data_IF_926981704138
#
_entry.id   IF_926981704138
#
_cell.length_a   1.000
_cell.length_b   1.000
_cell.length_c   1.000
_cell.angle_alpha   90.00
_cell.angle_beta   90.00
_cell.angle_gamma   90.00
#
_symmetry.space_group_name_H-M   'P 1'
#
loop_
_entity.id
_entity.type
_entity.pdbx_description
1 polymer ?
#
# COMPACT_ATOMS: atom_id res chain seq x y z
N UNK A 1 -4.98 19.01 6.48
CA UNK A 1 -3.39 18.64 5.86
C UNK A 1 -2.55 17.34 5.85
N UNK A 2 -1.83 17.46 4.46
CA UNK A 2 -1.40 16.25 3.67
C UNK A 2 -0.82 15.33 4.78
N UNK A 3 -0.50 14.18 4.67
CA UNK A 3 -0.27 12.93 5.87
C UNK A 3 1.40 12.85 5.89
N UNK A 4 1.94 13.56 6.81
CA UNK A 4 3.27 13.28 7.21
C UNK A 4 3.69 11.85 7.47
N UNK A 5 4.76 11.61 6.68
CA UNK A 5 5.64 10.49 6.26
C UNK A 5 5.85 10.12 7.75
N UNK A 6 6.43 11.17 8.78
CA UNK A 6 6.87 10.32 9.93
C UNK A 6 5.73 9.39 10.84
N UNK A 7 4.77 9.63 10.52
CA UNK A 7 3.66 8.84 10.86
C UNK A 7 3.46 7.30 10.30
N UNK A 8 3.90 6.96 9.21
CA UNK A 8 3.98 5.95 8.34
C UNK A 8 5.50 5.28 9.10
N UNK A 9 6.26 6.16 9.43
CA UNK A 9 7.53 5.58 9.80
C UNK A 9 7.42 4.90 10.99
N UNK A 10 6.79 5.84 12.07
CA UNK A 10 6.51 5.43 13.13
C UNK A 10 5.62 3.81 13.44
N UNK A 11 4.72 3.57 13.09
CA UNK A 11 3.62 2.47 12.82
C UNK A 11 5.36 1.92 12.17
N UNK A 12 5.78 1.39 11.01
CA UNK A 12 6.52 0.58 10.60
C UNK A 12 7.82 0.38 11.58
N UNK A 13 8.01 1.32 12.63
CA UNK A 13 9.46 1.00 13.52
C UNK A 13 8.53 -0.18 14.82
N UNK A 14 7.27 0.80 15.14
CA UNK A 14 6.64 -0.19 15.73
C UNK A 14 6.53 -1.85 15.55
N UNK A 15 6.01 -1.94 14.10
CA UNK A 15 6.27 -3.53 13.80
C UNK A 15 7.38 -4.24 13.75
N UNK A 16 8.15 -3.45 13.36
CA UNK A 16 9.37 -3.66 13.21
C UNK A 16 10.05 -4.67 14.66
N UNK A 17 9.84 -3.72 15.46
CA UNK A 17 10.13 -3.98 17.09
C UNK A 17 9.52 -5.41 17.63
N UNK A 18 8.54 -5.57 16.98
CA UNK A 18 8.01 -6.91 17.26
C UNK A 18 8.41 -8.34 16.85
N UNK A 19 9.04 -8.30 14.97
CA UNK A 19 9.79 -8.60 14.66
C UNK A 19 11.32 -9.14 15.10
N UNK A 20 11.57 -8.23 15.94
CA UNK A 20 12.93 -8.04 15.46
C UNK A 20 13.38 -8.55 17.05
N UNK A 21 12.21 -8.21 17.46
CA UNK A 21 12.13 -8.35 19.51
C UNK A 21 12.84 -9.99 19.66
N UNK A 22 14.10 -10.06 20.82
CA UNK A 22 14.76 -10.99 21.47
C UNK A 22 14.48 -11.03 22.86
N UNK A 23 14.11 -12.06 23.82
CA UNK A 23 13.55 -12.85 23.07
C UNK A 23 12.15 -12.81 21.63
N UNK A 24 12.30 -13.63 21.21
CA UNK A 24 10.80 -14.13 20.11
C UNK A 24 10.28 -13.91 20.84
N UNK A 25 8.32 -13.24 20.47
CA UNK A 25 7.09 -13.81 20.85
C UNK A 25 6.83 -14.83 20.63
N UNK A 26 6.04 -15.79 21.11
CA UNK A 26 5.10 -16.56 20.33
C UNK A 26 3.61 -16.03 19.12
N UNK A 27 4.05 -17.08 17.81
CA UNK A 27 3.81 -16.80 16.99
C UNK A 27 2.24 -15.76 16.81
N UNK A 28 1.48 -16.56 17.87
CA UNK A 28 -0.03 -15.46 18.08
C UNK A 28 -0.25 -14.50 18.76
N UNK A 29 0.75 -13.99 19.85
CA UNK A 29 1.25 -13.57 20.53
C UNK A 29 1.48 -11.91 19.90
N UNK A 30 2.38 -12.39 18.89
CA UNK A 30 3.17 -11.47 17.76
C UNK A 30 1.84 -11.25 16.48
N UNK A 31 0.96 -11.64 16.38
CA UNK A 31 -0.10 -11.66 15.97
C UNK A 31 -1.07 -10.48 16.18
N UNK A 32 -1.18 -10.87 17.16
CA UNK A 32 -2.21 -10.23 17.97
C UNK A 32 -1.74 -8.48 18.46
N UNK A 33 -0.02 -8.45 18.64
CA UNK A 33 0.25 -7.44 19.27
C UNK A 33 0.39 -6.49 18.11
N UNK A 34 0.82 -6.97 16.78
CA UNK A 34 0.85 -6.45 15.32
C UNK A 34 -0.25 -5.84 15.01
N UNK A 35 -1.62 -6.26 14.95
CA UNK A 35 -2.94 -6.33 14.91
C UNK A 35 -3.10 -4.88 15.64
N UNK A 36 -3.35 -5.21 17.05
CA UNK A 36 -3.10 -3.78 18.02
C UNK A 36 -2.69 -2.49 17.87
N UNK A 37 -1.40 -3.22 17.29
CA UNK A 37 -0.71 -1.65 16.54
C UNK A 37 -1.24 -1.08 15.38
N UNK A 38 -1.53 -2.00 14.76
CA UNK A 38 -2.51 -1.44 13.05
C UNK A 38 -3.59 -0.38 13.62
N UNK A 39 -4.48 -1.42 13.98
CA UNK A 39 -5.76 -0.52 14.77
C UNK A 39 -5.66 0.45 15.40
N UNK A 40 -4.97 0.52 16.33
CA UNK A 40 -4.31 1.81 17.34
C UNK A 40 -3.34 3.07 16.41
N UNK A 41 -2.79 2.79 16.07
CA UNK A 41 -2.40 3.99 14.58
C UNK A 41 -3.81 4.35 13.99
N UNK A 42 -4.53 3.12 13.10
CA UNK A 42 -5.14 3.89 12.35
C UNK A 42 -6.89 4.62 13.29
N UNK A 43 -6.67 4.33 14.26
CA UNK A 43 -7.46 5.03 15.27
C UNK A 43 -7.19 6.56 15.44
N UNK A 44 -5.78 6.80 15.92
CA UNK A 44 -5.32 7.58 16.20
C UNK A 44 -4.92 8.40 15.03
N UNK A 45 -4.82 8.21 14.35
CA UNK A 45 -4.82 8.84 12.70
C UNK A 45 -5.95 9.26 11.61
N UNK A 46 -7.08 8.53 12.30
CA UNK A 46 -8.34 8.94 11.19
C UNK A 46 -8.60 9.93 10.51
N UNK A 47 -8.81 10.52 11.57
CA UNK A 47 -9.11 12.10 10.90
C UNK A 47 -8.25 12.94 10.28
N UNK A 48 -7.01 12.68 10.42
CA UNK A 48 -6.17 12.67 8.87
C UNK A 48 -6.38 11.91 7.42
N UNK A 49 -6.27 10.66 7.99
CA UNK A 49 -6.70 9.92 6.57
C UNK A 49 -7.85 10.14 6.72
N UNK A 50 -9.58 10.66 7.22
CA UNK A 50 -10.34 10.74 6.57
C UNK A 50 -10.27 11.96 6.19
N UNK A 51 -9.09 12.91 5.74
CA UNK A 51 -9.34 14.38 5.91
C UNK A 51 -9.47 14.83 4.21
N UNK A 52 -9.97 15.49 3.32
CA UNK A 52 -10.28 15.73 2.30
C UNK A 52 -9.35 16.25 1.17
N UNK A 53 -7.96 16.79 2.00
CA UNK A 53 -6.91 17.47 1.60
C UNK A 53 -5.58 16.01 1.78
N UNK A 54 -6.15 14.60 2.18
CA UNK A 54 -5.01 13.39 2.18
C UNK A 54 -5.49 12.51 0.99
N UNK A 55 -4.11 12.50 0.33
CA UNK A 55 -4.50 11.81 -1.03
C UNK A 55 -4.08 10.40 -0.32
N UNK A 56 -5.36 9.45 -0.35
CA UNK A 56 -5.14 7.82 -0.11
C UNK A 56 -4.63 7.27 -0.98
N UNK A 57 -4.30 7.67 -2.05
CA UNK A 57 -3.32 6.64 -2.80
C UNK A 57 -1.77 6.44 -2.33
N UNK A 58 -1.36 8.01 -2.09
CA UNK A 58 -0.02 8.13 -1.75
C UNK A 58 0.31 7.58 -0.18
N UNK A 59 -0.76 6.99 1.14
CA UNK A 59 -1.00 6.78 1.75
C UNK A 59 -0.55 5.30 1.64
N UNK A 60 -1.48 4.64 0.83
CA UNK A 60 -1.55 2.98 0.29
C UNK A 60 0.16 3.08 -0.88
N UNK A 61 0.39 3.70 -1.43
CA UNK A 61 1.40 3.44 -1.98
C UNK A 61 2.93 3.05 -1.03
N UNK A 62 2.52 4.20 0.03
CA UNK A 62 3.99 4.21 0.55
C UNK A 62 3.57 2.44 1.70
N UNK A 63 2.01 2.13 2.73
CA UNK A 63 1.98 1.74 3.18
C UNK A 63 2.05 -0.21 2.52
N UNK A 64 2.19 -0.16 1.54
CA UNK A 64 1.98 -1.29 0.26
C UNK A 64 3.08 -0.86 -0.52
N UNK A 65 4.33 -0.72 -1.26
CA UNK A 65 5.05 -0.43 -2.45
C UNK A 65 5.03 -1.61 -2.91
N UNK A 66 4.80 -2.73 -2.50
CA UNK A 66 4.58 -3.82 -3.95
C UNK A 66 3.74 -3.90 -4.45
N UNK A 67 2.52 -2.80 -3.99
CA UNK A 67 0.85 -2.78 -4.80
C UNK A 67 0.93 -2.07 -5.96
N UNK A 68 2.26 -1.35 -5.49
CA UNK A 68 2.54 -0.49 -6.94
C UNK A 68 3.16 -0.41 -8.15
N UNK A 69 2.34 -1.23 -8.57
CA UNK A 69 2.97 -1.88 -10.02
C UNK A 69 2.82 -0.91 -11.42
N UNK A 70 4.28 -1.03 -12.25
CA UNK A 70 4.49 -0.28 -13.05
C UNK A 70 5.03 0.83 -12.72
N UNK A 71 5.46 1.42 -11.80
CA UNK A 71 6.64 2.31 -10.94
C UNK A 71 7.84 1.38 -11.15
N UNK A 72 9.13 1.68 -12.04
CA UNK A 72 10.56 1.59 -11.89
C UNK A 72 11.05 2.67 -11.65
N UNK A 73 11.79 2.84 -9.92
CA UNK A 73 12.69 3.64 -9.73
C UNK A 73 13.89 3.91 -10.92
N UNK A 74 14.40 2.70 -11.09
CA UNK A 74 15.68 2.54 -11.87
C UNK A 74 16.90 2.39 -10.63
N UNK A 75 16.63 2.00 -9.52
CA UNK A 75 17.75 1.91 -8.45
C UNK A 75 18.07 0.55 -7.71
N UNK A 76 18.23 -0.30 -8.20
CA UNK A 76 18.56 -1.65 -7.97
C UNK A 76 19.61 -2.11 -6.86
N UNK A 77 19.63 -2.36 -5.51
CA UNK A 77 20.43 -2.30 -4.13
C UNK A 77 21.82 -1.61 -4.70
N UNK A 78 22.61 -1.78 -5.35
CA UNK A 78 24.21 -1.48 -5.48
C UNK A 78 24.07 0.05 -6.16
N UNK A 79 23.04 0.36 -7.23
CA UNK A 79 22.96 1.63 -7.45
C UNK A 79 22.69 2.42 -6.20
N UNK A 80 21.03 2.15 -5.58
CA UNK A 80 20.87 2.70 -4.73
C UNK A 80 21.75 3.28 -3.52
N UNK A 81 22.60 2.51 -2.91
CA UNK A 81 23.45 2.79 -2.10
C UNK A 81 24.87 3.63 -2.85
N UNK A 82 25.39 3.31 -3.98
CA UNK A 82 26.05 4.42 -4.88
C UNK A 82 25.08 6.05 -4.83
N UNK A 83 24.09 6.15 -4.87
CA UNK A 83 23.30 7.23 -5.00
C UNK A 83 23.32 7.82 -3.51
N UNK A 84 23.26 6.73 -2.88
CA UNK A 84 23.09 7.13 -1.31
C UNK A 84 23.90 7.86 -0.52
N UNK A 85 25.51 7.05 -1.09
CA UNK A 85 26.72 7.44 -0.62
C UNK A 85 27.10 8.67 -1.26
N UNK A 86 26.42 9.29 -2.51
CA UNK A 86 26.55 10.68 -2.90
C UNK A 86 26.33 11.04 -1.96
N UNK A 87 24.63 11.18 -2.31
CA UNK A 87 23.74 12.39 -1.31
C UNK A 87 24.11 12.79 -0.17
N UNK A 88 24.57 11.71 0.63
CA UNK A 88 25.11 11.66 2.15
C UNK A 88 26.85 11.71 2.36
N UNK A 89 27.39 12.39 1.20
CA UNK A 89 28.78 12.76 1.20
C UNK A 89 29.64 11.66 2.18
N UNK A 90 29.30 10.37 1.57
CA UNK A 90 29.78 9.18 2.96
C UNK A 90 32.02 9.51 2.53
N UNK A 91 31.94 8.94 4.07
CA UNK A 91 33.79 8.90 3.71
C UNK A 91 34.30 7.90 3.05
N UNK A 92 34.99 7.66 2.87
CA UNK A 92 36.00 6.91 1.89
C UNK A 92 35.67 5.23 2.87
N UNK A 93 35.82 5.14 4.10
CA UNK A 93 35.52 4.31 5.45
C UNK A 93 34.23 3.67 4.98
N UNK A 94 33.03 4.86 5.03
CA UNK A 94 31.60 4.14 5.19
C UNK A 94 31.65 3.44 3.48
N UNK A 95 32.07 4.34 2.91
CA UNK A 95 31.45 3.46 1.24
C UNK A 95 32.68 2.42 1.22
N UNK A 96 33.59 2.27 1.91
CA UNK A 96 34.37 0.91 1.88
C UNK A 96 33.06 -0.26 2.53
N UNK A 97 32.39 0.45 3.56
CA UNK A 97 31.64 -0.71 4.34
C UNK A 97 30.72 -0.81 4.03
N UNK A 98 30.11 0.01 3.02
CA UNK A 98 28.82 0.15 2.09
C UNK A 98 28.85 -1.33 1.25
N UNK A 99 30.00 -1.15 0.32
CA UNK A 99 30.66 -1.74 -0.60
C UNK A 99 30.91 -3.68 0.28
N UNK A 100 31.37 -3.47 1.06
CA UNK A 100 31.78 -5.08 1.95
C UNK A 100 30.09 -5.50 1.92
N UNK A 101 29.14 -5.06 3.00
CA UNK A 101 27.38 -5.47 3.26
C UNK A 101 26.57 -5.61 2.41
N UNK A 102 26.81 -4.53 0.97
CA UNK A 102 25.81 -5.03 -0.05
C UNK A 102 26.63 -5.98 -1.10
N UNK A 103 27.56 -6.58 -0.89
CA UNK A 103 28.32 -7.66 -1.74
C UNK A 103 28.20 -8.88 -0.94
N UNK A 104 27.63 -9.91 -2.21
CA UNK A 104 27.52 -11.46 -1.91
C UNK A 104 28.45 -12.13 -0.82
N UNK A 105 28.31 -12.64 0.01
CA UNK A 105 27.31 -13.54 0.39
C UNK A 105 25.94 -12.68 1.38
N UNK A 106 26.49 -11.27 1.86
CA UNK A 106 25.72 -10.50 3.16
C UNK A 106 25.00 -10.01 2.55
N UNK A 107 24.65 -9.54 1.70
CA UNK A 107 23.40 -8.18 0.82
C UNK A 107 22.52 -7.69 1.64
N UNK A 108 23.63 -7.36 3.18
CA UNK A 108 22.65 -6.71 3.84
C UNK A 108 21.59 -5.57 3.66
N UNK A 109 20.95 -5.18 4.92
CA UNK A 109 19.97 -4.53 4.62
C UNK A 109 20.19 -3.08 4.67
N UNK A 110 20.56 -2.26 2.96
CA UNK A 110 20.99 -0.98 3.08
C UNK A 110 20.37 -0.01 3.57
N UNK A 111 19.18 -0.31 3.90
CA UNK A 111 18.27 0.82 4.70
C UNK A 111 18.90 0.93 6.21
N UNK A 112 19.11 -0.55 6.80
CA UNK A 112 19.38 -0.24 8.24
C UNK A 112 21.39 0.37 8.35
N UNK A 113 21.96 0.16 7.26
CA UNK A 113 23.08 0.21 7.13
C UNK A 113 23.28 2.57 7.22
N UNK A 114 22.19 2.94 6.18
CA UNK A 114 21.53 4.34 6.12
C UNK A 114 21.13 4.85 7.55
N UNK A 115 20.43 3.65 8.26
CA UNK A 115 20.31 4.69 9.08
C UNK A 115 21.54 4.64 10.44
N UNK A 116 22.66 3.49 10.32
CA UNK A 116 23.57 3.54 11.33
C UNK A 116 24.30 4.99 10.80
N UNK A 117 24.60 4.85 9.89
CA UNK A 117 25.31 6.67 9.68
C UNK A 117 24.74 7.55 9.94
N UNK A 118 23.13 8.26 9.71
CA UNK A 118 22.73 9.07 10.09
C UNK A 118 22.88 9.24 11.41
N UNK A 119 22.52 8.26 12.11
CA UNK A 119 22.26 8.25 13.72
C UNK A 119 23.37 8.31 14.78
N UNK A 120 24.57 8.34 13.73
CA UNK A 120 25.89 8.30 14.37
C UNK A 120 26.61 9.76 13.94
N UNK A 121 25.83 10.42 12.97
CA UNK A 121 26.18 11.94 12.73
C UNK A 121 25.40 12.89 13.75
N UNK A 122 26.25 13.58 14.25
CA UNK A 122 25.84 14.81 15.60
C UNK A 122 25.38 15.63 14.62
N UNK A 123 25.56 16.25 13.50
CA UNK A 123 24.94 17.34 12.65
C UNK A 123 23.60 17.42 11.93
N UNK A 124 23.28 15.96 11.70
CA UNK A 124 22.08 15.66 11.44
C UNK A 124 20.73 15.98 12.08
N UNK A 125 20.62 16.13 13.60
CA UNK A 125 19.81 16.47 15.13
C UNK A 125 18.47 17.65 14.59
N UNK A 126 18.85 18.20 13.44
CA UNK A 126 17.96 19.56 13.59
C UNK A 126 16.96 19.39 12.20
N UNK A 127 16.87 18.18 11.56
CA UNK A 127 15.99 17.72 10.48
C UNK A 127 14.67 17.86 10.83
N UNK A 128 13.87 18.96 10.41
CA UNK A 128 12.32 19.23 10.71
C UNK A 128 11.12 18.19 9.77
N UNK A 129 10.76 17.29 10.85
CA UNK A 129 10.00 16.10 10.04
C UNK A 129 8.57 16.72 9.26
N UNK A 130 9.09 17.51 8.39
CA UNK A 130 8.19 18.66 6.67
C UNK A 130 7.57 17.22 5.92
N UNK A 131 8.82 16.05 5.27
CA UNK A 131 7.94 15.42 4.33
C UNK A 131 6.73 14.76 4.41
N UNK A 132 5.78 15.06 3.43
CA UNK A 132 4.61 14.35 3.39
C UNK A 132 4.43 13.24 2.45
N UNK A 133 3.58 12.01 2.97
CA UNK A 133 3.72 10.97 1.99
C UNK A 133 3.23 11.23 0.49
N UNK A 134 2.42 12.28 0.28
CA UNK A 134 1.84 12.95 -1.04
C UNK A 134 3.04 13.62 -1.81
N UNK A 135 4.40 14.37 -0.89
CA UNK A 135 5.46 14.86 -1.65
C UNK A 135 6.40 13.62 -1.94
N UNK A 136 6.55 12.40 -1.11
CA UNK A 136 7.23 11.55 -1.25
C UNK A 136 6.90 10.77 -2.75
N UNK A 137 5.40 10.18 -2.72
CA UNK A 137 4.67 10.10 -3.61
C UNK A 137 4.98 10.44 -4.89
N UNK A 138 4.70 11.68 -4.67
CA UNK A 138 4.68 12.65 -6.57
C UNK A 138 6.62 12.68 -6.87
N UNK A 139 7.61 12.73 -5.67
CA UNK A 139 9.05 12.76 -6.00
C UNK A 139 9.09 11.09 -6.83
N UNK A 140 8.64 10.08 -6.24
CA UNK A 140 9.23 8.82 -6.62
C UNK A 140 8.31 8.92 -8.40
N UNK A 141 6.62 9.12 -8.48
CA UNK A 141 6.01 9.19 -9.48
C UNK A 141 6.62 10.01 -10.74
N UNK A 142 7.63 11.31 -10.16
CA UNK A 142 8.09 12.04 -11.36
C UNK A 142 9.56 10.96 -11.23
N UNK A 143 10.46 10.48 -10.53
CA UNK A 143 11.38 9.61 -10.62
C UNK A 143 11.10 8.34 -11.80
N UNK A 144 9.66 7.83 -11.31
CA UNK A 144 9.34 7.13 -12.24
C UNK A 144 8.63 7.16 -13.88
N UNK A 145 8.32 8.02 -14.10
CA UNK A 145 7.57 8.45 -15.15
C UNK A 145 8.75 8.57 -16.47
N UNK A 146 9.87 9.04 -15.80
CA UNK A 146 11.33 9.32 -16.56
C UNK A 146 11.63 8.03 -16.93
N UNK A 147 11.64 7.03 -16.12
CA UNK A 147 12.29 5.96 -15.89
C UNK A 147 11.75 4.96 -17.38
N UNK A 148 12.50 4.43 -18.19
CA UNK A 148 12.41 3.68 -19.37
C UNK A 148 11.56 1.94 -19.01
N UNK A 149 11.64 1.35 -17.69
CA UNK A 149 11.08 0.27 -17.00
C UNK A 149 9.81 0.31 -16.78
N UNK A 150 9.65 1.80 -16.44
CA UNK A 150 8.20 1.81 -15.95
C UNK A 150 7.17 1.44 -17.00
N UNK A 151 5.91 1.15 -16.50
CA UNK A 151 4.81 1.00 -17.15
C UNK A 151 3.95 2.36 -18.34
N UNK A 152 3.46 2.11 -19.37
CA UNK A 152 3.65 3.30 -20.34
C UNK A 152 2.53 4.32 -19.69
N UNK A 153 1.38 4.13 -18.80
CA UNK A 153 0.49 4.43 -18.45
C UNK A 153 1.82 5.00 -17.72
N UNK A 154 2.35 5.30 -16.78
CA UNK A 154 3.21 5.61 -15.86
C UNK A 154 4.35 6.85 -16.64
N UNK A 155 4.85 6.15 -17.63
CA UNK A 155 5.70 7.10 -18.55
C UNK A 155 5.17 8.07 -19.08
N UNK A 156 3.43 7.80 -19.60
CA UNK A 156 2.89 9.00 -19.93
C UNK A 156 2.74 10.47 -19.34
N UNK A 157 2.81 10.25 -18.07
CA UNK A 157 2.66 11.52 -17.23
C UNK A 157 3.89 11.97 -17.43
N UNK A 158 4.84 11.52 -17.46
CA UNK A 158 5.82 12.72 -18.06
C UNK A 158 5.48 13.71 -18.82
N UNK A 159 6.20 15.22 -18.44
CA UNK A 159 6.34 16.40 -19.76
C UNK A 159 6.69 16.28 -20.82
N UNK A 160 6.28 16.41 -21.94
CA UNK A 160 7.55 16.10 -23.24
C UNK A 160 8.46 16.96 -23.27
N UNK A 161 9.22 16.07 -23.31
CA UNK A 161 10.60 17.60 -23.00
C UNK A 161 11.73 17.87 -22.05
N UNK A 162 10.58 16.98 -20.30
CA UNK A 162 11.21 17.40 -19.64
C UNK A 162 12.88 16.36 -19.03
N UNK A 163 13.50 17.02 -18.80
CA UNK A 163 14.62 15.93 -17.99
C UNK A 163 14.20 15.79 -16.47
N UNK A 164 14.35 14.47 -15.75
CA UNK A 164 14.43 14.08 -14.72
C UNK A 164 15.96 14.15 -13.98
N UNK A 165 16.10 14.92 -13.41
CA UNK A 165 17.48 14.61 -12.18
C UNK A 165 16.88 13.67 -11.01
N UNK A 166 17.16 12.71 -10.95
CA UNK A 166 16.29 11.39 -9.97
C UNK A 166 17.49 11.82 -8.66
N UNK A 167 18.65 12.03 -8.98
CA UNK A 167 19.35 12.05 -7.72
C UNK A 167 19.66 12.98 -7.08
N UNK A 168 19.33 14.19 -7.71
CA UNK A 168 18.93 15.62 -7.04
C UNK A 168 17.42 15.43 -6.68
N UNK A 169 16.52 15.13 -6.70
CA UNK A 169 15.25 14.97 -5.94
C UNK A 169 15.61 14.02 -4.91
N UNK A 170 16.22 12.68 -5.07
CA UNK A 170 16.53 12.01 -3.89
C UNK A 170 17.41 12.66 -2.84
N UNK A 171 18.71 13.71 -3.23
CA UNK A 171 19.26 14.60 -2.44
C UNK A 171 18.17 15.42 -1.47
N UNK A 172 17.23 16.04 -2.52
CA UNK A 172 16.56 16.76 -1.57
C UNK A 172 15.42 16.12 -0.62
N UNK A 173 15.02 14.88 -0.59
CA UNK A 173 13.92 13.85 0.10
C UNK A 173 15.52 14.10 1.54
N UNK A 174 16.34 12.98 0.97
CA UNK A 174 17.28 12.33 2.12
C UNK A 174 17.59 13.80 3.14
N UNK A 175 17.85 14.95 2.81
CA UNK A 175 18.25 15.82 3.36
C UNK A 175 17.50 16.54 4.32
N UNK A 176 16.42 16.20 4.25
CA UNK A 176 15.07 16.45 5.52
C UNK A 176 14.34 15.32 6.44
N UNK A 177 14.72 14.01 5.94
CA UNK A 177 14.63 12.98 6.66
C UNK A 177 15.62 12.60 8.11
N UNK A 178 14.84 12.52 9.17
CA UNK A 178 15.38 12.15 10.10
C UNK A 178 16.30 10.05 9.78
N UNK A 179 17.45 10.17 10.89
CA UNK A 179 18.05 8.94 10.60
C UNK A 179 16.94 7.91 10.34
N UNK A 180 16.03 7.81 11.16
CA UNK A 180 14.63 6.53 11.07
C UNK A 180 13.83 6.71 9.87
N UNK A 181 13.51 8.13 9.52
CA UNK A 181 12.81 7.88 8.10
C UNK A 181 13.60 7.94 7.34
N UNK A 182 14.64 8.30 6.80
CA UNK A 182 15.95 7.77 5.57
C UNK A 182 16.04 6.24 5.39
N UNK A 183 15.99 5.32 6.67
CA UNK A 183 15.66 3.83 6.87
C UNK A 183 14.26 3.66 5.72
N UNK A 184 13.11 3.80 6.23
CA UNK A 184 11.56 3.48 5.56
C UNK A 184 11.76 3.99 4.18
N UNK A 185 12.46 5.07 3.87
CA UNK A 185 12.38 5.80 2.52
C UNK A 185 13.24 4.72 1.71
N UNK A 186 14.30 4.50 2.13
CA UNK A 186 15.47 3.79 1.43
C UNK A 186 14.73 1.94 0.77
N UNK A 187 13.95 1.48 2.18
CA UNK A 187 13.03 0.38 1.97
C UNK A 187 11.84 0.67 1.23
N UNK A 188 11.35 1.47 1.04
CA UNK A 188 10.06 2.20 -0.03
C UNK A 188 10.77 2.28 -1.24
N UNK A 189 11.74 3.08 -1.72
CA UNK A 189 12.26 2.99 -3.12
C UNK A 189 12.50 1.56 -3.27
N UNK A 190 13.21 0.67 -2.50
CA UNK A 190 13.49 -1.01 -2.68
C UNK A 190 12.30 -1.94 -2.83
N UNK A 191 11.02 -1.20 -2.50
CA UNK A 191 9.65 -1.76 -2.67
C UNK A 191 9.89 -2.96 -1.76
N UNK A 192 10.59 -3.14 -0.56
CA UNK A 192 10.74 -4.29 0.44
C UNK A 192 10.95 -3.58 1.89
N UNK A 193 9.83 -3.90 2.58
CA UNK A 193 10.41 -3.61 3.52
C UNK A 193 10.85 -4.71 4.41
N UNK A 194 11.06 -5.56 4.16
CA UNK A 194 12.28 -6.92 4.63
C UNK A 194 11.85 -7.71 6.03
N UNK A 195 11.63 -7.38 7.10
CA UNK A 195 11.41 -7.42 8.07
C UNK A 195 9.74 -7.47 8.70
N UNK A 196 9.35 -5.84 8.13
CA UNK A 196 7.92 -5.81 8.32
C UNK A 196 6.88 -6.46 7.21
N UNK A 197 5.96 -7.47 7.46
CA UNK A 197 4.92 -8.12 6.54
C UNK A 197 3.89 -7.20 6.73
N UNK A 198 3.18 -6.20 6.43
CA UNK A 198 2.20 -5.53 6.78
C UNK A 198 1.14 -6.52 6.26
N UNK A 199 -0.23 -6.69 6.62
CA UNK A 199 -1.22 -7.75 6.55
C UNK A 199 -1.94 -7.19 5.27
N UNK A 200 -2.63 -7.80 4.80
CA UNK A 200 -3.04 -7.10 3.37
C UNK A 200 -4.88 -7.06 4.02
N UNK A 201 -5.03 -7.54 5.04
CA UNK A 201 -6.16 -7.87 5.47
C UNK A 201 -6.52 -8.21 6.96
N UNK A 202 -6.98 -7.17 7.67
CA UNK A 202 -6.45 -7.38 9.55
C UNK A 202 -7.90 -8.00 9.81
N UNK A 203 -8.14 -8.78 10.50
CA UNK A 203 -9.31 -9.50 10.93
C UNK A 203 -10.30 -8.74 11.94
N UNK A 204 -11.15 -8.14 11.44
CA UNK A 204 -11.85 -7.40 12.50
C UNK A 204 -13.24 -7.68 12.84
N UNK A 205 -13.39 -7.57 14.67
CA UNK A 205 -14.43 -7.56 14.93
C UNK A 205 -15.57 -6.47 15.30
N UNK A 206 -16.76 -6.40 14.61
CA UNK A 206 -17.99 -5.94 14.46
C UNK A 206 -17.88 -4.66 15.55
N UNK A 207 -17.50 -4.86 17.30
CA UNK A 207 -17.15 -3.85 18.23
C UNK A 207 -16.58 -2.94 17.73
N UNK A 208 -15.32 -2.87 16.80
CA UNK A 208 -14.43 -1.99 15.97
C UNK A 208 -15.38 -1.51 15.07
N UNK A 209 -16.40 -0.44 14.79
CA UNK A 209 -16.31 0.14 13.76
C UNK A 209 -15.34 1.38 13.64
N UNK A 210 -14.96 2.11 12.28
CA UNK A 210 -13.98 2.82 12.06
C UNK A 210 -12.74 2.43 11.70
N UNK A 211 -12.48 1.93 10.96
CA UNK A 211 -11.48 1.84 9.66
C UNK A 211 -11.56 3.16 8.48
N UNK A 212 -10.77 4.21 8.75
CA UNK A 212 -10.54 5.44 7.76
C UNK A 212 -11.49 4.80 5.93
N UNK A 213 -11.77 5.41 5.53
CA UNK A 213 -12.25 4.88 4.29
C UNK A 213 -11.20 4.63 3.74
N UNK A 214 -10.02 4.63 3.76
CA UNK A 214 -8.70 4.52 2.98
C UNK A 214 -8.25 2.57 2.85
N UNK A 215 -8.86 1.58 4.15
CA UNK A 215 -8.47 0.73 4.00
C UNK A 215 -9.37 -0.08 3.48
N UNK A 216 -9.06 -1.27 2.45
CA UNK A 216 -9.85 -2.20 2.24
C UNK A 216 -10.74 -3.41 3.54
N UNK A 217 -11.50 -3.09 3.78
CA UNK A 217 -11.87 -4.09 5.21
C UNK A 217 -12.07 -5.41 4.54
N UNK A 218 -11.94 -6.53 4.45
CA UNK A 218 -12.58 -7.69 4.44
C UNK A 218 -13.02 -8.13 5.62
N UNK A 219 -14.33 -8.20 6.05
CA UNK A 219 -15.50 -8.54 6.93
C UNK A 219 -15.28 -10.30 6.86
N UNK A 220 -14.36 -10.43 7.82
CA UNK A 220 -14.78 -12.31 8.11
C UNK A 220 -15.51 -12.30 8.94
N UNK A 221 -17.14 -12.72 8.26
CA UNK A 221 -18.06 -12.95 9.56
C UNK A 221 -17.92 -14.41 9.27
N UNK A 222 -17.46 -15.22 11.00
CA UNK A 222 -17.29 -16.56 11.87
C UNK A 222 -18.82 -17.01 11.49
N UNK A 223 -18.34 -17.61 10.88
CA UNK A 223 -19.84 -18.59 10.21
C UNK A 223 -19.98 -19.62 11.98
N UNK A 224 -21.07 -18.91 12.50
CA UNK A 224 -21.51 -19.36 13.89
C UNK A 224 -21.81 -21.07 13.41
N UNK A 225 -20.70 -22.01 13.58
CA UNK A 225 -20.95 -23.45 13.61
C UNK A 225 -21.29 -23.55 15.50
N UNK A 226 -22.79 -23.72 15.39
CA UNK A 226 -23.59 -23.86 16.42
C UNK A 226 -24.06 -25.41 15.83
N UNK A 227 -22.59 -25.83 16.56
CA UNK A 227 -23.43 -27.45 17.25
C UNK A 227 -24.82 -27.48 17.97
N UNK A 228 -25.87 -27.83 17.40
CA UNK A 228 -27.20 -27.78 18.36
C UNK A 228 -26.51 -29.46 18.89
N UNK A 229 -25.75 -29.84 19.21
CA UNK A 229 -26.17 -31.05 20.41
C UNK A 229 -27.22 -31.46 20.72
N UNK A 230 -28.19 -31.55 20.34
CA UNK A 230 -29.29 -32.67 21.45
C UNK A 230 -30.37 -33.44 20.47
N UNK A 231 -29.70 -34.81 20.18
CA UNK A 231 -31.01 -35.72 19.47
C UNK A 231 -31.60 -35.72 20.67
N UNK A 232 -32.88 -36.09 19.64
CA UNK A 232 -34.18 -37.03 20.16
C UNK A 232 -35.09 -37.08 18.54
N UNK A 233 -35.16 -38.33 17.82
CA UNK A 233 -36.28 -38.54 17.21
C UNK A 233 -37.41 -39.00 17.21
N UNK A 234 -38.31 -38.37 17.25
CA UNK A 234 -39.68 -39.18 17.02
C UNK A 234 -40.80 -38.34 16.20
N UNK A 235 -40.91 -39.28 15.16
CA UNK A 235 -42.20 -39.05 13.89
C UNK A 235 -43.72 -39.08 14.29
N UNK A 236 -44.39 -38.40 14.00
CA UNK A 236 -45.81 -38.55 13.38
C UNK A 236 -46.54 -37.55 12.55
N UNK A 237 -47.19 -38.55 11.35
CA UNK A 237 -47.78 -37.48 10.03
C UNK A 237 -49.42 -37.79 10.97
N UNK A 238 -50.03 -36.92 10.47
CA UNK A 238 -51.32 -37.31 10.08
C UNK A 238 -51.80 -36.05 9.21
N UNK A 239 -52.75 -36.08 7.95
CA UNK A 239 -52.85 -36.18 6.50
C UNK A 239 -53.70 -34.98 6.44
N UNK A 240 -54.20 -34.22 5.16
CA UNK A 240 -55.31 -33.59 4.66
C UNK A 240 -56.17 -32.39 5.28
N UNK A 241 -55.87 -31.56 4.35
CA UNK A 241 -57.60 -31.36 3.61
C UNK A 241 -56.88 -30.24 2.82
N UNK A 242 -57.22 -30.60 1.31
CA UNK A 242 -57.42 -29.71 0.02
C UNK A 242 -59.19 -29.01 0.60
N UNK A 243 -58.64 -27.62 -0.24
CA UNK A 243 -59.72 -27.14 -1.20
C UNK A 243 -59.62 -26.36 -2.08
N UNK A 244 -59.65 -26.55 -3.61
CA UNK A 244 -59.57 -26.16 -4.81
C UNK A 244 -60.20 -25.03 -5.36
N UNK A 245 -59.92 -23.57 -5.48
CA UNK A 245 -60.44 -22.96 -6.80
C UNK A 245 -59.54 -22.34 -7.45
N UNK A 246 -58.88 -22.54 -8.73
CA UNK A 246 -59.31 -21.84 -9.87
C UNK A 246 -59.68 -20.59 -10.29
N UNK A 247 -58.50 -19.57 -10.77
CA UNK A 247 -59.22 -19.62 -12.14
C UNK A 247 -58.05 -18.89 -13.16
N UNK A 248 -57.28 -18.98 -14.11
CA UNK A 248 -56.77 -17.97 -15.01
C UNK A 248 -58.04 -17.45 -16.28
N UNK A 249 -57.70 -16.31 -16.72
CA UNK A 249 -57.37 -16.69 -18.00
C UNK A 249 -56.72 -14.90 -18.39
N UNK A 250 -55.54 -15.25 -19.54
CA UNK A 250 -54.85 -14.35 -20.10
C UNK A 250 -56.07 -14.83 -21.66
N UNK A 251 -55.79 -13.98 -22.56
CA UNK A 251 -54.80 -13.09 -23.28
C UNK A 251 -55.78 -12.21 -23.92
N UNK A 252 -54.90 -11.29 -24.91
CA UNK A 252 -54.60 -10.87 -25.93
C UNK A 252 -53.58 -9.59 -26.30
N UNK A 253 -52.75 -9.41 -27.35
CA UNK A 253 -51.82 -8.59 -28.56
C UNK A 253 -52.87 -8.81 -29.83
N UNK A 254 -51.87 -8.30 -30.94
CA UNK A 254 -51.94 -6.67 -31.25
C UNK A 254 -52.58 -6.30 -32.29
N UNK A 255 -52.34 -5.09 -33.47
CA UNK A 255 -51.45 -5.72 -34.41
C UNK A 255 -50.83 -4.10 -35.14
N UNK A 256 -49.31 -4.02 -35.15
CA UNK A 256 -48.26 -4.12 -36.74
C UNK A 256 -48.93 -2.40 -37.26
N UNK A 257 -47.78 -2.14 -37.83
CA UNK A 257 -47.39 -1.20 -38.24
C UNK A 257 -46.12 -1.01 -39.08
N UNK A 258 -45.35 -1.71 -39.86
CA UNK A 258 -43.94 -1.72 -40.38
C UNK A 258 -43.92 -0.67 -41.24
N UNK A 259 -41.73 -0.29 -41.13
CA UNK A 259 -41.54 0.46 -42.79
C UNK A 259 -39.97 0.42 -42.74
N UNK A 260 -39.49 -0.71 -43.35
CA UNK A 260 -37.44 -0.49 -43.62
C UNK A 260 -37.60 -0.69 -45.06
N UNK A 261 -37.00 -0.26 -46.33
CA UNK A 261 -35.51 -0.24 -46.21
C UNK A 261 -35.09 1.09 -47.61
N UNK A 262 -34.23 1.11 -47.92
CA UNK A 262 -33.36 1.70 -48.84
C UNK A 262 -32.88 3.06 -48.79
N UNK A 263 -31.44 3.68 -49.83
CA UNK A 263 -30.31 2.85 -49.79
C UNK A 263 -29.28 3.96 -50.11
N UNK A 264 -28.07 4.32 -50.21
CA UNK A 264 -27.02 4.69 -51.06
C UNK A 264 -27.05 6.09 -51.47
N UNK A 265 -26.19 6.68 -51.48
CA UNK A 265 -24.78 7.15 -52.81
C UNK A 265 -23.92 7.89 -52.22
N UNK A 266 -22.92 7.56 -52.62
CA UNK A 266 -21.11 8.07 -53.06
C UNK A 266 -21.04 9.20 -53.40
N UNK A 267 -20.48 9.89 -53.03
CA UNK A 267 -19.17 10.95 -54.43
C UNK A 267 -18.20 11.45 -53.59
N UNK A 268 -17.18 11.81 -54.25
CA UNK A 268 -15.93 12.17 -53.36
C UNK A 268 -15.30 14.12 -54.10
N UNK A 269 -14.36 14.32 -53.96
CA UNK A 269 -13.59 15.14 -54.39
C UNK A 269 -13.61 16.60 -54.18
N UNK A 270 -13.29 17.50 -53.62
CA UNK A 270 -11.41 18.19 -53.88
C UNK A 270 -10.89 18.43 -52.46
#
# INVERSE_FOLDING_TARGET
MPFQFVYVCDLLEDLERIVTRDPPLLPKEAEKQQSSIILTWFKNHRQRLDAFDTESEAVLSTLFPRRTTGRCYGFPTKALGHAIARILNLTQKQLAELKKRTSPPHDDDLALFVYQILDNDPIVRSRTNLLTVEEIDQSLLRIASHNAQSSRKVRSLAAPGATCDAIGILDHLYRQLHPREAKWLTRLIQKDYVTVDFPESIAYSPAHSLLPNIFPVRAIFPIATAEVGLGIQVSRSVERQEVSSSSSPSPQTPPDGNGVPHESTRASIH
#
